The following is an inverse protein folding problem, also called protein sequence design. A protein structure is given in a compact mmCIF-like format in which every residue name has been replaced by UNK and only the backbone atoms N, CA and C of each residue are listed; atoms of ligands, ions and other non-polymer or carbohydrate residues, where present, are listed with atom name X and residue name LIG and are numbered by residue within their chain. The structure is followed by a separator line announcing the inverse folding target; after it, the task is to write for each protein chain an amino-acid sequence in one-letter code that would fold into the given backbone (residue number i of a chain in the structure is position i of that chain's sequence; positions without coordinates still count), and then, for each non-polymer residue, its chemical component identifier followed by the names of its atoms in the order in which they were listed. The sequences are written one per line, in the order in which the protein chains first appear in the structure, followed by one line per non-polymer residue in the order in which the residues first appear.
data_IF_703419012847
#
_entry.id   IF_703419012847
#
_cell.length_a   1.000
_cell.length_b   1.000
_cell.length_c   1.000
_cell.angle_alpha   90.00
_cell.angle_beta   90.00
_cell.angle_gamma   90.00
#
_symmetry.space_group_name_H-M   'P 1'
#
loop_
_entity.id
_entity.type
_entity.pdbx_description
1 polymer ?
#
# COMPACT_ATOMS: atom_id res chain seq x y z
N UNK A 1 -37.15 77.23 -34.17
CA UNK A 1 -35.94 76.45 -34.13
C UNK A 1 -35.23 75.90 -32.87
N UNK A 2 -35.55 74.83 -32.79
CA UNK A 2 -34.67 73.50 -31.74
C UNK A 2 -34.07 74.09 -30.99
N UNK A 3 -34.41 73.28 -29.45
CA UNK A 3 -34.07 73.77 -28.23
C UNK A 3 -32.78 72.86 -27.73
N UNK A 4 -32.11 73.41 -26.54
CA UNK A 4 -31.08 73.08 -25.91
C UNK A 4 -30.87 72.19 -25.86
N UNK A 5 -29.74 71.09 -25.89
CA UNK A 5 -28.78 70.39 -24.73
C UNK A 5 -27.85 70.22 -24.21
N UNK A 6 -27.59 70.60 -22.72
CA UNK A 6 -26.37 70.57 -22.11
C UNK A 6 -25.62 69.48 -22.64
N UNK A 7 -24.67 69.12 -21.94
CA UNK A 7 -23.64 67.79 -21.55
C UNK A 7 -23.48 67.54 -20.41
N UNK A 8 -23.79 66.02 -20.09
CA UNK A 8 -24.11 65.21 -19.16
C UNK A 8 -22.24 64.64 -19.11
N UNK A 9 -21.69 64.87 -17.92
CA UNK A 9 -20.69 63.84 -17.33
C UNK A 9 -21.20 62.88 -17.32
N UNK A 10 -20.16 61.90 -17.97
CA UNK A 10 -19.82 59.97 -18.06
C UNK A 10 -19.55 59.84 -16.18
N UNK A 11 -20.60 59.26 -16.01
CA UNK A 11 -20.69 58.29 -14.38
C UNK A 11 -19.39 57.21 -14.72
N UNK A 12 -18.69 56.92 -13.49
CA UNK A 12 -18.37 56.00 -13.72
C UNK A 12 -19.12 54.89 -12.50
N UNK A 13 -19.15 53.60 -13.51
CA UNK A 13 -20.22 52.41 -13.10
C UNK A 13 -19.08 51.99 -11.39
N UNK A 14 -19.21 52.36 -10.65
CA UNK A 14 -18.35 51.43 -9.58
C UNK A 14 -19.73 50.55 -9.01
N UNK A 15 -18.56 49.19 -9.43
CA UNK A 15 -19.30 48.06 -8.72
C UNK A 15 -19.82 48.13 -7.41
N UNK A 16 -20.94 47.65 -7.13
CA UNK A 16 -21.74 47.65 -5.97
C UNK A 16 -20.86 46.91 -4.95
N UNK A 17 -20.37 47.29 -3.57
CA UNK A 17 -19.47 46.76 -2.60
C UNK A 17 -20.00 45.20 -2.56
N UNK A 18 -21.12 44.81 -2.58
CA UNK A 18 -21.38 43.37 -2.68
C UNK A 18 -21.01 42.40 -2.88
N UNK A 19 -20.52 42.68 -4.49
CA UNK A 19 -20.08 41.69 -5.35
C UNK A 19 -18.16 41.32 -5.15
N UNK A 20 -17.65 42.52 -4.52
CA UNK A 20 -16.72 42.98 -3.99
C UNK A 20 -16.31 42.06 -3.22
N UNK A 21 -17.07 41.68 -1.90
CA UNK A 21 -16.69 41.12 -0.63
C UNK A 21 -17.20 39.48 -1.16
N UNK A 22 -18.05 39.39 -1.89
CA UNK A 22 -18.60 38.19 -2.12
C UNK A 22 -17.60 37.02 -3.39
N UNK A 23 -16.51 38.18 -4.38
CA UNK A 23 -15.21 37.92 -4.71
C UNK A 23 -13.93 37.44 -4.35
N UNK A 24 -13.68 37.91 -3.36
CA UNK A 24 -12.45 38.19 -1.76
C UNK A 24 -12.74 36.97 -0.88
N UNK A 25 -14.32 36.58 -0.60
CA UNK A 25 -14.77 35.52 0.28
C UNK A 25 -14.79 33.92 -0.42
N UNK A 26 -14.75 33.90 -1.78
CA UNK A 26 -14.46 32.79 -3.03
C UNK A 26 -12.98 32.70 -2.91
N UNK A 27 -12.55 33.97 -3.26
CA UNK A 27 -10.78 33.98 -3.61
C UNK A 27 -9.90 33.34 -2.13
N UNK A 28 -10.60 33.51 -1.09
CA UNK A 28 -9.75 33.43 0.40
C UNK A 28 -10.28 31.77 0.64
N UNK A 29 -11.01 31.51 0.48
CA UNK A 29 -11.83 30.06 -0.25
C UNK A 29 -10.76 28.80 -1.14
N UNK A 30 -10.59 29.61 -2.39
CA UNK A 30 -9.45 28.97 -2.98
C UNK A 30 -8.06 28.80 -2.76
N UNK A 31 -7.97 29.93 -2.05
CA UNK A 31 -6.34 30.07 -1.72
C UNK A 31 -6.05 29.16 -0.50
N UNK A 32 -7.17 28.82 0.74
CA UNK A 32 -7.12 27.69 1.59
C UNK A 32 -7.50 26.40 1.60
N UNK A 33 -8.55 26.62 -0.04
CA UNK A 33 -8.60 25.03 -0.40
C UNK A 33 -7.01 24.30 -1.62
N UNK A 34 -6.00 25.21 -1.79
CA UNK A 34 -5.07 25.18 -2.12
C UNK A 34 -3.98 24.77 -1.36
N UNK A 35 -3.48 25.72 -0.12
CA UNK A 35 -2.90 25.51 0.76
C UNK A 35 -3.10 24.55 1.39
N UNK A 36 -4.47 23.93 1.79
CA UNK A 36 -4.27 22.24 2.79
C UNK A 36 -4.15 21.63 1.32
N UNK A 37 -4.78 21.29 0.24
CA UNK A 37 -3.96 20.61 -0.93
C UNK A 37 -2.29 20.50 -0.88
N UNK A 38 -2.05 21.56 -0.91
CA UNK A 38 -0.08 21.67 -0.85
C UNK A 38 0.13 21.07 0.30
N UNK A 39 -0.15 21.28 1.64
CA UNK A 39 -0.28 20.35 2.34
C UNK A 39 -0.08 19.35 3.27
N UNK A 40 -1.33 18.67 2.51
CA UNK A 40 -1.23 17.40 1.80
C UNK A 40 -0.32 16.18 1.62
N UNK A 41 -0.02 17.14 0.08
CA UNK A 41 0.65 16.98 -0.49
C UNK A 41 2.24 16.80 -0.45
N UNK A 42 2.63 17.79 0.71
CA UNK A 42 3.97 17.71 1.13
C UNK A 42 4.19 16.87 2.40
N UNK A 43 2.65 16.25 2.74
CA UNK A 43 3.37 15.46 4.35
C UNK A 43 3.01 14.23 3.40
N UNK A 44 2.36 13.93 2.64
CA UNK A 44 2.62 12.32 1.40
C UNK A 44 3.98 12.51 1.07
N UNK A 45 4.60 13.41 0.70
CA UNK A 45 5.95 13.18 0.37
C UNK A 45 7.12 12.95 1.31
N UNK A 46 6.30 13.46 1.85
CA UNK A 46 7.55 13.31 3.58
C UNK A 46 7.71 11.86 4.40
N UNK A 47 5.90 11.34 4.67
CA UNK A 47 6.01 10.05 4.21
C UNK A 47 6.34 9.01 3.32
N UNK A 48 6.75 9.34 1.91
CA UNK A 48 7.47 8.69 1.35
C UNK A 48 8.83 8.25 1.50
N UNK A 49 9.02 9.75 1.43
CA UNK A 49 10.48 9.66 2.41
C UNK A 49 11.34 8.93 3.48
N UNK A 50 10.07 9.40 4.76
CA UNK A 50 10.41 7.90 5.72
C UNK A 50 10.32 6.97 5.89
N UNK A 51 9.19 6.04 4.84
CA UNK A 51 9.35 4.87 4.38
C UNK A 51 10.26 4.33 3.40
N UNK A 52 10.74 5.18 2.70
CA UNK A 52 11.83 4.62 1.59
C UNK A 52 13.15 4.57 2.57
N UNK A 53 13.50 5.48 3.22
CA UNK A 53 14.60 5.39 4.69
C UNK A 53 14.35 4.00 5.39
N UNK A 54 13.34 4.03 6.05
CA UNK A 54 13.12 3.13 6.98
C UNK A 54 13.38 1.83 6.05
N UNK A 55 11.93 1.58 5.62
CA UNK A 55 11.91 0.43 4.63
C UNK A 55 13.43 -0.29 4.26
N UNK A 56 14.16 0.88 3.38
CA UNK A 56 15.42 0.53 2.66
C UNK A 56 16.74 0.01 3.49
N UNK A 57 16.51 0.62 4.67
CA UNK A 57 17.55 0.24 5.59
C UNK A 57 17.51 -1.11 6.47
N UNK A 58 15.88 -1.33 6.70
CA UNK A 58 15.89 -2.46 7.42
C UNK A 58 16.01 -3.20 6.45
N UNK A 59 15.29 -3.60 5.03
CA UNK A 59 15.99 -4.35 3.91
C UNK A 59 17.38 -4.72 3.70
N UNK A 60 18.21 -3.34 3.36
CA UNK A 60 19.52 -4.01 3.53
C UNK A 60 19.98 -4.50 4.89
N UNK A 61 19.77 -4.30 5.96
CA UNK A 61 20.51 -4.80 7.50
C UNK A 61 19.81 -6.37 7.63
N UNK A 62 18.52 -6.63 6.88
CA UNK A 62 18.30 -8.02 6.59
C UNK A 62 19.26 -8.72 6.08
N UNK A 63 19.33 -8.15 4.34
CA UNK A 63 20.55 -9.24 3.76
C UNK A 63 22.25 -9.13 4.41
N UNK A 64 22.56 -8.12 5.02
CA UNK A 64 24.20 -8.21 5.07
C UNK A 64 24.39 -8.97 6.74
N UNK A 65 23.22 -8.42 7.07
CA UNK A 65 23.64 -9.52 9.09
C UNK A 65 22.62 -10.40 8.80
N UNK A 66 22.33 -11.33 7.90
CA UNK A 66 21.44 -12.24 8.58
C UNK A 66 21.54 -13.26 7.31
N UNK A 67 20.76 -12.51 5.94
CA UNK A 67 20.48 -13.54 5.13
C UNK A 67 21.91 -14.05 4.02
N UNK A 68 22.69 -13.17 3.56
CA UNK A 68 23.95 -13.27 3.00
C UNK A 68 24.87 -14.17 3.88
N UNK A 69 25.07 -13.70 4.55
CA UNK A 69 26.16 -14.69 5.55
C UNK A 69 25.89 -15.99 5.76
N UNK A 70 24.20 -16.34 5.76
CA UNK A 70 24.12 -17.82 6.12
C UNK A 70 23.63 -18.25 5.21
N UNK A 71 23.83 -17.50 3.41
CA UNK A 71 23.67 -18.23 3.10
C UNK A 71 22.12 -18.74 2.11
N UNK A 72 21.16 -17.95 2.83
CA UNK A 72 19.67 -17.97 2.85
C UNK A 72 19.09 -17.12 1.61
N UNK A 73 18.66 -17.63 0.63
CA UNK A 73 18.61 -17.02 -0.78
C UNK A 73 16.86 -16.53 -0.81
N UNK A 74 16.18 -15.73 -0.27
CA UNK A 74 15.06 -15.21 -0.05
C UNK A 74 14.58 -14.67 -1.77
N UNK A 75 13.76 -15.61 -2.14
CA UNK A 75 13.26 -15.33 -3.93
C UNK A 75 13.52 -14.03 -4.84
N UNK A 76 13.31 -14.01 -6.16
CA UNK A 76 13.50 -12.51 -6.54
C UNK A 76 15.02 -12.66 -6.95
N UNK A 77 15.15 -10.90 -7.23
CA UNK A 77 16.13 -10.69 -7.63
C UNK A 77 17.34 -10.44 -6.71
N UNK A 78 16.91 -10.09 -5.37
CA UNK A 78 17.93 -10.46 -3.83
C UNK A 78 18.20 -11.77 -3.92
N UNK A 79 17.71 -12.53 -3.93
CA UNK A 79 17.82 -14.13 -3.59
C UNK A 79 19.22 -14.65 -4.94
N UNK A 80 18.57 -14.17 -6.32
CA UNK A 80 19.51 -14.45 -7.14
C UNK A 80 20.69 -13.71 -6.99
N UNK A 81 20.82 -12.61 -6.18
CA UNK A 81 21.87 -11.95 -5.72
C UNK A 81 22.82 -12.66 -4.75
N UNK A 82 21.91 -13.06 -3.49
CA UNK A 82 23.03 -13.76 -2.45
C UNK A 82 23.37 -15.42 -3.09
N UNK A 83 22.88 -15.87 -3.98
CA UNK A 83 23.47 -16.91 -4.47
C UNK A 83 24.69 -16.68 -5.49
N UNK A 84 24.85 -15.77 -6.10
CA UNK A 84 25.61 -15.47 -6.87
C UNK A 84 26.75 -15.11 -6.13
N UNK A 85 26.57 -14.29 -4.90
CA UNK A 85 27.73 -13.66 -3.98
C UNK A 85 27.85 -15.04 -3.17
N UNK A 86 27.76 -16.28 -3.02
CA UNK A 86 27.81 -17.42 -2.41
C UNK A 86 28.73 -17.87 -3.39
N UNK A 87 28.24 -18.18 -4.57
CA UNK A 87 29.26 -19.25 -5.35
C UNK A 87 30.51 -18.35 -6.21
N UNK A 88 30.11 -17.36 -6.36
CA UNK A 88 31.44 -16.56 -6.98
C UNK A 88 31.76 -14.67 -6.92
N UNK A 89 31.40 -15.03 -5.57
CA UNK A 89 31.67 -13.72 -4.36
C UNK A 89 31.01 -12.26 -4.95
N UNK A 90 30.66 -12.92 -5.64
CA UNK A 90 30.17 -11.15 -6.25
C UNK A 90 29.38 -10.27 -5.39
N UNK A 91 29.40 -8.92 -5.87
CA UNK A 91 28.90 -7.96 -4.80
C UNK A 91 27.44 -7.78 -5.00
N UNK A 92 26.65 -8.33 -3.79
CA UNK A 92 25.01 -8.00 -3.61
C UNK A 92 24.26 -6.96 -4.54
N UNK A 93 24.45 -6.01 -3.88
CA UNK A 93 23.88 -4.75 -4.67
C UNK A 93 24.31 -4.29 -5.74
N UNK A 94 25.60 -5.28 -6.55
CA UNK A 94 25.71 -5.20 -7.98
C UNK A 94 24.77 -6.01 -8.54
N UNK A 95 24.69 -7.14 -8.07
CA UNK A 95 23.92 -8.26 -9.33
C UNK A 95 22.22 -7.45 -8.93
N UNK A 96 22.02 -7.61 -7.89
CA UNK A 96 20.58 -6.60 -7.53
C UNK A 96 19.85 -5.70 -8.78
N UNK A 97 20.73 -4.77 -9.01
CA UNK A 97 21.00 -3.27 -9.79
C UNK A 97 20.99 -4.29 -11.15
N UNK A 98 22.12 -4.95 -11.53
CA UNK A 98 22.07 -5.85 -12.93
C UNK A 98 20.71 -6.19 -13.36
N UNK A 99 19.94 -7.50 -12.19
CA UNK A 99 18.78 -8.12 -12.91
C UNK A 99 17.50 -7.23 -12.81
N UNK A 100 17.39 -6.24 -12.00
CA UNK A 100 17.00 -5.05 -12.33
C UNK A 100 16.48 -4.04 -13.58
N UNK A 101 17.55 -3.63 -13.80
CA UNK A 101 17.83 -3.05 -15.05
C UNK A 101 16.92 -3.26 -16.08
N UNK A 102 16.85 -4.97 -16.73
CA UNK A 102 16.27 -5.34 -17.89
C UNK A 102 14.55 -5.66 -17.55
N UNK A 103 14.15 -5.78 -16.42
CA UNK A 103 13.03 -5.76 -15.88
C UNK A 103 12.41 -4.46 -15.67
N UNK A 104 13.39 -3.26 -15.54
CA UNK A 104 12.84 -1.93 -15.20
C UNK A 104 12.73 -1.35 -16.87
N UNK A 105 13.75 -1.58 -17.49
CA UNK A 105 13.25 -1.53 -19.32
C UNK A 105 12.20 -1.87 -19.79
N UNK A 106 11.68 -3.21 -19.37
CA UNK A 106 10.61 -4.05 -19.88
C UNK A 106 9.29 -3.41 -19.64
N UNK A 107 9.11 -3.03 -17.74
CA UNK A 107 8.47 -2.20 -16.79
C UNK A 107 8.09 -1.00 -17.82
N UNK A 108 9.24 -0.53 -18.04
CA UNK A 108 8.85 1.33 -18.72
C UNK A 108 8.53 1.06 -20.31
N UNK A 109 8.61 0.20 -20.91
CA UNK A 109 8.34 0.05 -21.96
C UNK A 109 6.69 -0.46 -21.95
N UNK A 110 6.10 -1.20 -21.24
CA UNK A 110 4.64 -1.73 -20.58
C UNK A 110 3.74 -0.83 -20.12
N UNK A 111 4.38 0.16 -18.91
CA UNK A 111 3.74 0.72 -18.59
C UNK A 111 3.81 2.47 -18.37
N UNK A 112 4.81 2.38 -19.11
CA UNK A 112 5.70 4.37 -19.14
C UNK A 112 6.49 4.16 -17.87
N UNK A 113 7.32 5.67 -18.82
CA UNK A 113 8.80 5.76 -17.53
C UNK A 113 7.88 6.39 -16.36
N UNK A 114 7.24 7.39 -16.21
CA UNK A 114 6.61 7.89 -15.24
C UNK A 114 6.15 6.78 -13.62
N UNK A 115 5.83 5.94 -14.65
CA UNK A 115 5.05 4.35 -13.73
C UNK A 115 6.35 4.03 -12.88
N UNK A 116 7.50 3.92 -13.72
CA UNK A 116 8.92 3.21 -12.50
C UNK A 116 9.62 3.50 -11.88
N UNK A 117 9.30 5.55 -11.76
CA UNK A 117 10.04 6.30 -11.20
C UNK A 117 10.28 6.13 -9.66
N UNK A 118 9.34 5.41 -8.66
CA UNK A 118 9.13 4.90 -7.81
C UNK A 118 10.27 3.75 -7.53
N UNK A 119 9.53 2.79 -8.30
CA UNK A 119 10.57 1.74 -8.65
C UNK A 119 11.89 1.72 -8.17
N UNK A 120 12.75 2.44 -9.63
CA UNK A 120 14.11 2.95 -9.65
C UNK A 120 14.57 3.33 -8.04
N UNK A 121 13.79 4.71 -7.80
CA UNK A 121 14.00 5.22 -6.59
C UNK A 121 14.05 4.00 -5.04
N UNK A 122 13.49 3.21 -5.34
CA UNK A 122 13.57 2.34 -4.05
C UNK A 122 14.52 0.92 -4.39
N UNK A 123 14.68 0.49 -5.83
CA UNK A 123 15.76 -0.29 -6.07
C UNK A 123 16.88 0.50 -6.05
N UNK A 124 17.08 1.59 -5.81
CA UNK A 124 18.58 2.18 -5.94
C UNK A 124 18.97 2.23 -4.50
N UNK A 125 18.26 2.69 -3.70
CA UNK A 125 18.24 3.44 -2.44
C UNK A 125 18.24 1.89 -1.83
N UNK A 126 17.27 0.70 -1.38
CA UNK A 126 17.58 -0.73 -1.30
C UNK A 126 19.55 -1.16 -1.67
N UNK A 127 20.16 -1.13 -2.69
CA UNK A 127 21.01 -1.77 -3.32
C UNK A 127 22.10 -0.97 -2.87
N UNK A 128 21.92 0.62 -2.58
CA UNK A 128 23.02 1.49 -2.01
C UNK A 128 22.78 1.05 -0.62
N UNK A 129 21.96 1.22 0.13
CA UNK A 129 21.79 0.40 1.86
C UNK A 129 22.62 -0.48 1.93
N UNK A 130 22.35 -1.71 0.74
CA UNK A 130 22.80 -3.13 0.95
C UNK A 130 24.34 -2.93 0.78
N UNK A 131 25.32 -2.23 0.35
CA UNK A 131 26.00 -1.83 -0.54
C UNK A 131 26.83 -1.29 0.97
N UNK A 132 26.36 0.20 1.90
CA UNK A 132 26.76 0.65 2.95
C UNK A 132 26.78 -0.23 3.79
N UNK A 133 26.06 -1.40 4.14
CA UNK A 133 25.89 -1.97 5.50
C UNK A 133 26.29 -3.06 5.62
N UNK A 134 27.68 -3.86 3.98
CA UNK A 134 28.33 -4.46 4.03
C UNK A 134 29.63 -4.82 5.25
N UNK A 135 29.85 -3.83 5.72
CA UNK A 135 31.00 -3.63 6.61
C UNK A 135 30.50 -4.02 7.94
N UNK A 136 29.38 -4.47 8.32
CA UNK A 136 28.53 -4.93 9.55
C UNK A 136 29.03 -6.54 9.87
N UNK A 137 29.31 -6.99 10.61
CA UNK A 137 29.63 -8.08 11.13
C UNK A 137 28.10 -8.89 10.87
N UNK A 138 28.36 -9.95 10.39
CA UNK A 138 26.66 -11.00 10.58
C UNK A 138 26.33 -11.54 12.12
N UNK A 139 25.05 -11.07 12.46
CA UNK A 139 24.45 -11.10 13.93
C UNK A 139 25.25 -12.48 14.84
N UNK A 140 24.98 -13.54 13.74
CA UNK A 140 24.81 -14.80 14.51
C UNK A 140 25.29 -16.18 13.27
N UNK A 141 25.95 -17.21 14.33
CA UNK A 141 26.54 -18.22 13.25
C UNK A 141 25.44 -19.53 12.70
N UNK A 142 24.16 -18.65 13.69
CA UNK A 142 22.91 -20.22 13.51
C UNK A 142 21.98 -19.69 12.11
N UNK A 143 22.24 -20.16 11.41
CA UNK A 143 21.52 -20.34 10.36
C UNK A 143 20.34 -20.02 10.24
N UNK A 144 19.58 -20.94 11.21
CA UNK A 144 17.93 -20.87 11.31
C UNK A 144 17.48 -19.43 11.99
N UNK A 145 18.62 -19.01 12.92
CA UNK A 145 18.48 -17.90 13.53
C UNK A 145 18.02 -16.81 13.03
N UNK A 146 19.37 -16.90 11.77
CA UNK A 146 19.58 -15.57 10.41
C UNK A 146 18.58 -15.92 9.31
N UNK A 147 18.08 -16.87 9.09
CA UNK A 147 16.80 -16.78 8.32
C UNK A 147 15.74 -16.48 9.06
N UNK A 148 15.36 -16.89 9.80
CA UNK A 148 13.97 -16.35 10.90
C UNK A 148 13.45 -14.81 11.22
N UNK A 149 15.29 -14.09 11.16
CA UNK A 149 14.93 -12.93 11.87
C UNK A 149 15.10 -12.28 10.89
N UNK A 150 16.12 -12.92 9.54
CA UNK A 150 16.30 -11.77 8.68
C UNK A 150 15.46 -11.78 7.71
N UNK A 151 14.22 -13.00 7.63
CA UNK A 151 13.15 -13.12 6.78
C UNK A 151 11.78 -12.23 7.46
N UNK A 152 12.06 -12.09 8.70
CA UNK A 152 10.87 -10.90 8.81
C UNK A 152 11.22 -9.54 8.98
N UNK A 153 12.51 -9.03 9.36
CA UNK A 153 13.17 -7.79 8.98
C UNK A 153 12.88 -7.45 7.71
N UNK A 154 13.53 -8.62 7.00
CA UNK A 154 13.38 -8.40 5.87
C UNK A 154 11.99 -7.95 4.79
N UNK A 155 10.80 -8.80 5.73
CA UNK A 155 9.23 -8.31 5.45
C UNK A 155 8.71 -7.41 5.59
N UNK A 156 8.92 -6.89 7.25
CA UNK A 156 8.81 -5.87 7.76
C UNK A 156 9.01 -4.21 6.52
N UNK A 157 10.64 -4.23 6.35
CA UNK A 157 11.59 -3.52 5.25
C UNK A 157 10.86 -3.28 4.24
N UNK A 158 10.38 -4.36 3.46
CA UNK A 158 10.01 -4.77 1.99
C UNK A 158 8.10 -4.33 2.41
N UNK A 159 7.02 -4.37 3.47
CA UNK A 159 6.23 -4.26 3.35
C UNK A 159 5.84 -2.64 3.49
N UNK A 160 7.01 -2.06 4.74
CA UNK A 160 6.74 -0.58 4.31
C UNK A 160 7.05 -0.10 2.89
N UNK A 161 8.10 -0.58 2.16
CA UNK A 161 8.25 0.27 1.00
C UNK A 161 6.81 0.38 -0.08
N UNK A 162 6.53 -1.09 0.22
CA UNK A 162 5.28 -1.60 -0.47
C UNK A 162 4.06 -0.90 -0.68
N UNK A 163 3.37 -0.88 1.13
CA UNK A 163 2.64 0.25 1.28
C UNK A 163 2.67 1.76 0.41
N UNK A 164 3.40 2.09 0.07
CA UNK A 164 4.02 3.67 -0.35
C UNK A 164 4.27 3.26 -1.84
N UNK A 165 4.05 2.26 -2.67
CA UNK A 165 4.11 1.80 -3.93
C UNK A 165 5.82 1.92 -4.42
N UNK A 166 6.59 1.41 -3.01
CA UNK A 166 7.79 1.61 -3.68
C UNK A 166 8.41 0.08 -3.75
N UNK A 167 8.87 -0.57 -4.70
CA UNK A 167 9.56 -1.48 -4.56
C UNK A 167 10.92 -2.03 -4.68
N UNK A 168 11.67 -3.09 -4.56
CA UNK A 168 13.10 -3.64 -4.46
C UNK A 168 13.63 -4.00 -5.56
N UNK A 169 12.19 -4.02 -6.95
CA UNK A 169 12.67 -4.14 -8.36
C UNK A 169 12.60 -5.84 -8.42
N UNK A 170 12.47 -7.02 -7.07
CA UNK A 170 12.51 -8.61 -7.35
C UNK A 170 11.26 -8.94 -7.77
N UNK A 171 10.98 -10.11 -7.01
CA UNK A 171 9.39 -11.03 -7.77
C UNK A 171 8.39 -9.81 -8.00
N UNK A 172 8.55 -8.86 -7.27
CA UNK A 172 7.36 -8.20 -7.15
C UNK A 172 6.59 -7.81 -8.36
N UNK A 173 8.31 -6.92 -8.87
CA UNK A 173 8.04 -6.50 -10.21
C UNK A 173 7.77 -7.17 -11.09
N UNK A 174 8.35 -8.49 -11.45
CA UNK A 174 7.63 -9.62 -12.70
C UNK A 174 6.63 -9.96 -11.94
N UNK A 175 5.77 -10.36 -11.09
CA UNK A 175 4.10 -10.74 -10.87
C UNK A 175 3.17 -9.35 -11.51
N UNK A 176 3.92 -8.15 -11.49
CA UNK A 176 3.00 -7.14 -11.76
C UNK A 176 3.35 -6.83 -13.64
N UNK A 177 4.19 -7.65 -14.03
CA UNK A 177 4.77 -7.67 -15.54
C UNK A 177 3.45 -8.76 -16.27
N UNK A 178 3.78 -9.93 -15.42
CA UNK A 178 3.18 -11.02 -15.96
C UNK A 178 1.44 -11.32 -15.43
N UNK A 179 1.05 -9.97 -15.01
CA UNK A 179 -0.07 -9.92 -14.86
C UNK A 179 -1.04 -9.10 -15.98
N UNK A 180 -0.06 -8.21 -16.40
CA UNK A 180 -0.46 -7.58 -17.85
C UNK A 180 -0.54 -8.54 -18.86
N UNK A 181 0.01 -9.88 -19.47
CA UNK A 181 -0.09 -10.54 -19.97
C UNK A 181 -0.85 -11.98 -19.92
N UNK A 182 -0.82 -11.95 -18.15
CA UNK A 182 -1.34 -13.15 -18.23
C UNK A 182 -2.76 -12.85 -16.53
N UNK A 183 -3.86 -12.22 -16.99
CA UNK A 183 -4.56 -11.60 -16.37
C UNK A 183 -5.38 -12.54 -15.06
N UNK A 184 -5.49 -13.65 -15.83
CA UNK A 184 -5.75 -14.58 -15.08
C UNK A 184 -5.09 -15.26 -14.22
N UNK A 185 -4.31 -14.70 -13.88
CA UNK A 185 -3.50 -15.47 -12.91
C UNK A 185 -3.47 -15.00 -11.43
N UNK A 186 -3.55 -15.89 -10.43
CA UNK A 186 -3.36 -15.60 -8.53
C UNK A 186 -1.87 -15.11 -8.64
N UNK A 187 -2.06 -13.67 -7.86
CA UNK A 187 -0.97 -13.07 -7.22
C UNK A 187 0.42 -14.12 -6.89
N UNK A 188 -0.43 -14.25 -5.61
CA UNK A 188 -0.26 -15.92 -4.96
C UNK A 188 0.93 -16.58 -5.11
N UNK A 189 0.22 -16.92 -6.02
CA UNK A 189 0.42 -18.40 -7.30
C UNK A 189 1.98 -18.14 -8.13
N UNK A 190 1.94 -16.93 -8.91
CA UNK A 190 2.57 -16.53 -9.33
C UNK A 190 4.06 -16.07 -9.06
N UNK A 191 3.71 -15.36 -7.72
CA UNK A 191 5.09 -15.10 -6.53
C UNK A 191 5.18 -16.68 -6.45
N UNK A 192 4.68 -17.55 -5.75
CA UNK A 192 5.23 -19.01 -5.41
C UNK A 192 5.92 -19.74 -6.33
N UNK A 193 5.67 -19.58 -7.95
CA UNK A 193 6.49 -20.16 -9.25
C UNK A 193 7.46 -19.79 -9.15
N UNK A 194 7.69 -18.33 -9.13
CA UNK A 194 8.76 -17.20 -9.31
C UNK A 194 9.70 -17.89 -8.23
N UNK A 195 9.66 -17.32 -6.84
CA UNK A 195 10.28 -17.69 -5.66
C UNK A 195 11.14 -19.41 -6.00
N UNK A 196 10.20 -20.14 -6.11
CA UNK A 196 10.39 -21.75 -6.31
C UNK A 196 11.58 -21.43 -7.36
N UNK A 197 11.63 -21.00 -8.14
CA UNK A 197 12.61 -20.83 -9.87
C UNK A 197 13.95 -20.64 -9.39
N UNK A 198 13.46 -19.31 -8.67
CA UNK A 198 14.87 -18.98 -8.48
C UNK A 198 15.91 -19.38 -6.75
N UNK A 199 14.83 -20.06 -5.70
CA UNK A 199 15.27 -20.95 -4.81
C UNK A 199 16.13 -22.27 -5.42
N UNK A 200 15.50 -22.95 -6.26
CA UNK A 200 15.65 -24.39 -6.98
C UNK A 200 17.34 -24.11 -7.71
N UNK A 201 17.53 -22.43 -8.74
CA UNK A 201 18.29 -22.11 -9.15
C UNK A 201 19.50 -21.66 -8.24
N UNK A 202 19.52 -20.89 -6.99
CA UNK A 202 20.24 -20.34 -5.89
C UNK A 202 21.21 -21.64 -5.53
N UNK A 203 19.45 -22.94 -4.65
CA UNK A 203 20.54 -23.84 -4.38
C UNK A 203 21.21 -24.62 -5.17
N UNK A 204 21.20 -24.73 -6.56
CA UNK A 204 21.85 -25.50 -7.24
C UNK A 204 23.42 -24.64 -7.67
N UNK A 205 22.78 -23.57 -7.43
CA UNK A 205 24.24 -22.13 -7.63
C UNK A 205 25.35 -22.58 -6.62
N UNK A 206 24.55 -22.36 -4.92
CA UNK A 206 25.14 -22.66 -4.17
C UNK A 206 25.79 -24.34 -3.95
N UNK A 207 25.40 -25.04 -4.32
CA UNK A 207 25.85 -26.30 -4.03
C UNK A 207 25.44 -27.07 -2.92
N UNK A 208 24.19 -26.76 -2.10
CA UNK A 208 23.97 -26.67 -0.83
C UNK A 208 22.12 -27.02 -0.73
N UNK A 209 22.12 -28.07 -0.72
CA UNK A 209 20.86 -28.58 0.18
C UNK A 209 20.16 -28.30 1.40
N UNK A 210 21.03 -27.81 2.43
CA UNK A 210 20.43 -26.73 3.81
C UNK A 210 20.27 -25.32 2.87
N UNK A 211 20.94 -24.79 1.95
CA UNK A 211 20.11 -23.64 1.90
C UNK A 211 18.86 -23.38 1.12
N UNK A 212 18.32 -24.72 0.32
CA UNK A 212 17.09 -25.02 -0.32
C UNK A 212 16.10 -25.08 1.10
N UNK A 213 16.49 -26.08 1.70
CA UNK A 213 15.28 -25.88 3.53
C UNK A 213 15.37 -24.58 3.86
N UNK A 214 16.35 -23.74 3.51
CA UNK A 214 16.10 -22.70 4.71
C UNK A 214 15.39 -21.56 4.14
N UNK A 215 16.26 -21.28 2.50
CA UNK A 215 15.42 -20.33 1.78
C UNK A 215 13.95 -20.75 1.68
N UNK A 216 13.33 -22.04 1.60
CA UNK A 216 11.94 -22.08 1.53
C UNK A 216 11.45 -21.86 2.95
N UNK A 217 11.78 -22.36 3.95
CA UNK A 217 11.38 -21.55 5.26
C UNK A 217 11.30 -20.34 5.30
N UNK A 218 12.42 -19.30 5.21
CA UNK A 218 12.46 -17.93 5.08
C UNK A 218 11.41 -17.63 4.13
N UNK A 219 11.14 -17.36 2.68
CA UNK A 219 10.50 -17.08 2.03
C UNK A 219 8.78 -17.63 2.27
N UNK A 220 8.50 -18.54 3.34
CA UNK A 220 7.46 -19.19 3.97
C UNK A 220 6.80 -17.65 4.89
N UNK A 221 7.96 -17.16 5.49
CA UNK A 221 8.17 -16.33 7.09
C UNK A 221 8.04 -15.03 6.26
N UNK A 222 9.43 -15.04 5.64
CA UNK A 222 9.15 -13.73 4.52
C UNK A 222 7.52 -13.27 3.92
N UNK A 223 6.74 -13.74 3.10
CA UNK A 223 5.69 -14.02 2.36
C UNK A 223 4.57 -13.09 3.65
N UNK A 224 4.40 -14.37 4.96
CA UNK A 224 3.56 -13.97 5.99
C UNK A 224 3.94 -12.71 6.63
N UNK A 225 4.84 -12.28 6.55
CA UNK A 225 5.18 -11.18 7.52
C UNK A 225 5.06 -10.06 6.50
N UNK A 226 5.32 -10.06 5.26
CA UNK A 226 5.07 -8.81 4.44
C UNK A 226 3.22 -8.80 4.32
N UNK A 227 3.00 -10.50 4.36
CA UNK A 227 1.06 -9.80 4.37
C UNK A 227 0.71 -9.09 5.60
N UNK A 228 0.99 -9.55 6.64
CA UNK A 228 0.87 -8.68 8.04
C UNK A 228 0.61 -7.43 8.15
N UNK A 229 1.60 -6.74 7.29
CA UNK A 229 2.40 -5.42 7.11
C UNK A 229 1.60 -4.95 6.28
N UNK A 230 1.20 -5.30 4.65
CA UNK A 230 0.29 -4.95 3.83
C UNK A 230 -1.36 -4.96 4.26
N UNK A 231 -1.67 -5.69 5.33
CA UNK A 231 -3.14 -6.57 5.71
C UNK A 231 -3.43 -5.47 6.54
N UNK A 232 -2.64 -4.40 7.71
CA UNK A 232 -2.62 -4.08 8.54
C UNK A 232 -2.98 -2.44 8.25
N UNK A 233 -3.10 -2.29 6.83
CA UNK A 233 -2.70 -0.90 6.47
C UNK A 233 -3.77 -0.05 5.49
N UNK A 234 -4.92 -1.01 5.03
CA UNK A 234 -5.53 -0.55 3.36
C UNK A 234 -7.15 -1.04 3.18
N UNK A 235 -7.24 -2.17 4.24
CA UNK A 235 -8.29 -2.48 3.73
C UNK A 235 -9.84 -2.13 4.88
N UNK A 236 -10.79 -1.83 3.56
CA UNK A 236 -11.91 -2.03 4.15
C UNK A 236 -12.90 -2.87 4.20
N UNK A 237 -13.65 -2.93 4.60
CA UNK A 237 -14.36 -4.35 5.30
C UNK A 237 -15.99 -3.65 5.13
N UNK A 238 -17.05 -4.32 4.83
CA UNK A 238 -18.56 -4.39 4.45
C UNK A 238 -18.86 -4.97 5.90
N UNK A 239 -19.56 -3.96 6.74
CA UNK A 239 -20.27 -4.10 7.50
C UNK A 239 -21.92 -4.73 6.99
N UNK A 240 -22.44 -5.77 7.42
CA UNK A 240 -23.62 -6.05 7.33
C UNK A 240 -24.75 -6.40 8.23
N UNK A 241 -25.19 -5.62 9.37
CA UNK A 241 -25.82 -5.35 10.31
C UNK A 241 -27.75 -5.65 9.92
N UNK A 242 -28.13 -6.97 10.53
CA UNK A 242 -29.25 -7.51 10.86
C UNK A 242 -30.09 -7.32 12.13
N UNK A 243 -30.97 -6.33 12.00
CA UNK A 243 -31.49 -5.85 13.29
C UNK A 243 -32.86 -5.24 13.10
N UNK A 244 -34.06 -5.16 13.44
CA UNK A 244 -35.07 -4.33 13.92
C UNK A 244 -34.95 -3.06 14.37
N UNK A 245 -33.76 -2.88 15.24
CA UNK A 245 -33.04 -1.29 15.66
C UNK A 245 -32.74 -0.20 14.65
N UNK A 246 -32.69 -0.83 12.91
CA UNK A 246 -31.57 -0.19 12.21
C UNK A 246 -31.72 1.07 11.74
N UNK A 247 -32.61 1.89 12.07
CA UNK A 247 -32.71 3.57 12.11
C UNK A 247 -31.75 3.97 13.06
N UNK A 248 -31.78 3.43 14.79
CA UNK A 248 -30.96 3.55 15.54
C UNK A 248 -29.41 2.99 15.17
N UNK A 249 -29.24 2.72 14.48
CA UNK A 249 -27.65 1.92 14.50
C UNK A 249 -27.12 2.30 13.28
N UNK A 250 -28.14 2.68 12.23
CA UNK A 250 -27.50 3.57 10.83
C UNK A 250 -27.30 5.07 11.32
N UNK A 251 -28.12 6.14 12.08
CA UNK A 251 -27.93 6.83 12.80
C UNK A 251 -26.97 6.81 13.72
N UNK A 252 -26.60 5.95 14.24
CA UNK A 252 -25.50 6.41 15.10
C UNK A 252 -24.15 6.21 14.44
N UNK A 253 -24.01 5.39 13.66
CA UNK A 253 -22.41 4.47 12.88
C UNK A 253 -22.40 6.09 11.57
N UNK A 254 -23.89 6.73 11.18
CA UNK A 254 -23.29 8.31 10.69
C UNK A 254 -22.95 8.78 11.01
N UNK A 255 -23.16 9.25 12.51
CA UNK A 255 -22.82 10.34 13.54
C UNK A 255 -21.56 10.34 13.97
N UNK A 256 -21.58 8.79 14.70
CA UNK A 256 -20.13 9.02 15.73
C UNK A 256 -18.85 8.63 14.70
N UNK A 257 -19.54 7.78 13.51
CA UNK A 257 -18.07 7.08 12.82
C UNK A 257 -18.11 8.19 11.58
N UNK A 258 -18.79 9.25 11.14
CA UNK A 258 -18.92 9.71 10.27
C UNK A 258 -19.00 9.10 8.61
N UNK A 259 -19.45 7.51 8.71
CA UNK A 259 -19.02 6.64 7.64
C UNK A 259 -20.87 6.31 6.64
N UNK A 260 -20.84 6.57 5.74
CA UNK A 260 -21.69 6.17 4.34
C UNK A 260 -22.81 4.83 4.72
N UNK A 261 -23.67 5.10 5.46
CA UNK A 261 -24.71 3.67 5.46
C UNK A 261 -25.77 4.00 4.56
N UNK A 262 -25.94 2.09 3.97
CA UNK A 262 -27.28 2.18 3.30
C UNK A 262 -28.29 1.25 3.90
N UNK A 263 -29.73 1.66 3.82
CA UNK A 263 -30.38 0.53 3.90
C UNK A 263 -30.95 -0.16 3.11
N UNK A 264 -30.89 -1.84 3.32
CA UNK A 264 -31.07 -2.39 2.31
C UNK A 264 -32.67 -3.30 3.24
N UNK A 265 -33.56 -2.53 1.92
CA UNK A 265 -34.78 -3.69 2.07
C UNK A 265 -34.69 -5.17 2.23
N UNK A 266 -35.27 -5.79 3.30
CA UNK A 266 -35.12 -7.04 3.43
C UNK A 266 -36.05 -7.63 3.47
N UNK A 267 -36.71 -9.01 3.30
CA UNK A 267 -37.78 -9.93 4.06
C UNK A 267 -37.56 -10.95 4.58
N UNK A 268 -38.09 -11.15 5.74
CA UNK A 268 -37.80 -12.60 6.44
C UNK A 268 -38.62 -13.65 5.85
N UNK A 269 -37.90 -15.31 5.72
CA UNK A 269 -38.36 -16.21 4.72
C UNK A 269 -39.41 -16.64 5.69
N UNK A 270 -39.16 -17.02 7.18
CA UNK A 270 -40.31 -17.44 7.67
C UNK A 270 -41.68 -16.54 8.16
N UNK A 271 -41.24 -15.61 8.65
CA UNK A 271 -42.53 -14.69 9.04
C UNK A 271 -42.91 -13.44 8.41
N UNK A 272 -42.14 -13.54 6.82
CA UNK A 272 -43.14 -12.55 5.63
C UNK A 272 -42.74 -10.73 5.92
N UNK A 273 -42.40 -10.86 7.32
CA UNK A 273 -41.85 -9.33 7.83
C UNK A 273 -41.00 -8.79 7.22
N UNK A 274 -41.14 -6.97 6.63
CA UNK A 274 -40.38 -6.38 5.76
C UNK A 274 -39.66 -5.89 7.14
N UNK A 275 -37.97 -5.69 6.55
CA UNK A 275 -37.34 -4.99 7.68
C UNK A 275 -35.99 -4.37 6.80
N UNK A 276 -35.47 -3.34 7.30
CA UNK A 276 -34.14 -2.89 6.83
C UNK A 276 -32.70 -3.90 7.01
N UNK A 277 -32.51 -3.74 6.78
CA UNK A 277 -30.76 -4.15 7.20
C UNK A 277 -29.34 -2.94 7.15
N UNK A 278 -28.47 -3.00 7.34
CA UNK A 278 -27.59 -1.99 8.04
C UNK A 278 -26.48 -2.45 6.85
N UNK A 279 -26.20 -1.98 6.03
CA UNK A 279 -25.03 -1.84 5.28
C UNK A 279 -24.27 -0.71 4.93
N UNK A 280 -22.83 -1.03 6.30
CA UNK A 280 -21.58 0.26 6.30
C UNK A 280 -20.41 -0.15 6.22
N UNK A 281 -20.07 0.11 4.61
CA UNK A 281 -18.05 0.47 4.65
C UNK A 281 -17.74 1.07 5.83
N UNK A 282 -16.86 0.64 6.46
CA UNK A 282 -15.53 0.42 7.32
C UNK A 282 -14.45 0.11 7.42
N UNK A 283 -13.40 0.82 8.04
CA UNK A 283 -11.98 0.51 7.77
C UNK A 283 -11.55 -0.45 9.22
N UNK A 284 -10.74 -1.38 9.17
CA UNK A 284 -10.28 -2.82 9.50
C UNK A 284 -10.29 -2.49 11.41
N UNK A 285 -9.30 -1.03 11.61
CA UNK A 285 -9.61 -0.02 12.41
C UNK A 285 -10.63 0.08 13.09
N UNK A 286 -11.78 0.44 12.11
CA UNK A 286 -12.93 1.00 12.92
C UNK A 286 -14.07 -0.08 13.34
N UNK A 287 -13.52 -0.92 13.28
CA UNK A 287 -14.68 -2.41 13.30
C UNK A 287 -15.18 -2.38 15.08
N UNK A 288 -14.01 -2.09 16.09
CA UNK A 288 -14.42 -2.26 17.60
C UNK A 288 -15.11 -1.03 17.47
N UNK A 289 -14.72 0.00 17.24
CA UNK A 289 -16.16 1.14 17.44
C UNK A 289 -17.54 1.03 16.97
N UNK A 290 -17.39 0.37 15.75
CA UNK A 290 -18.59 0.18 14.90
C UNK A 290 -19.81 -1.18 15.72
N UNK A 291 -19.09 -2.11 16.69
CA UNK A 291 -19.33 -3.02 17.19
C UNK A 291 -19.87 -2.84 18.82
N UNK A 292 -19.18 -1.52 18.90
CA UNK A 292 -19.67 -1.00 20.23
C UNK A 292 -20.93 -0.10 20.20
N UNK A 293 -21.07 0.47 18.95
CA UNK A 293 -22.12 1.37 18.77
C UNK A 293 -23.91 0.20 18.31
N UNK A 294 -23.08 -1.13 17.92
CA UNK A 294 -24.20 -1.88 17.50
C UNK A 294 -24.95 -2.52 19.09
N UNK A 295 -23.43 -3.41 19.48
CA UNK A 295 -23.90 -4.02 20.85
C UNK A 295 -24.71 -2.92 22.22
N UNK A 296 -24.47 -1.59 21.94
CA UNK A 296 -25.21 -0.66 22.63
C UNK A 296 -26.91 -0.42 22.20
N UNK A 297 -26.81 -0.14 20.93
CA UNK A 297 -28.63 -0.02 20.45
C UNK A 297 -28.92 -1.66 20.38
N UNK A 298 -28.39 -2.52 20.32
CA UNK A 298 -29.26 -3.88 19.87
C UNK A 298 -28.19 -4.81 20.03
N UNK A 299 -28.34 -5.71 21.46
CA UNK A 299 -27.86 -6.62 21.94
C UNK A 299 -27.81 -8.52 20.69
N UNK A 300 -28.71 -8.09 20.27
CA UNK A 300 -29.61 -9.31 19.60
C UNK A 300 -29.09 -8.94 17.66
N UNK A 301 -28.49 -8.03 17.64
CA UNK A 301 -28.27 -7.55 16.07
C UNK A 301 -27.26 -9.04 15.87
N UNK A 302 -28.08 -9.60 14.62
CA UNK A 302 -26.71 -9.89 13.85
C UNK A 302 -25.66 -9.37 12.87
N UNK A 303 -24.51 -9.59 13.10
CA UNK A 303 -23.46 -8.65 12.48
C UNK A 303 -22.51 -9.49 11.27
N UNK A 304 -22.98 -9.59 9.50
CA UNK A 304 -21.91 -10.50 8.84
C UNK A 304 -20.61 -9.22 9.35
N UNK A 305 -19.03 -9.68 8.94
CA UNK A 305 -18.26 -8.69 8.53
C UNK A 305 -17.53 -9.46 7.06
N UNK A 306 -17.60 -8.80 6.11
CA UNK A 306 -17.20 -9.21 4.59
C UNK A 306 -16.11 -8.76 4.40
N UNK A 307 -14.91 -8.98 4.10
CA UNK A 307 -13.34 -8.69 3.76
C UNK A 307 -14.10 -8.26 2.69
N UNK A 308 -13.48 -6.72 2.01
CA UNK A 308 -13.73 -6.27 0.51
C UNK A 308 -12.29 -6.31 0.11
N UNK A 309 -12.32 -6.90 -0.93
CA UNK A 309 -10.71 -6.46 -2.00
C UNK A 309 -10.28 -5.07 -1.66
N UNK A 310 -11.12 -4.37 -1.84
CA UNK A 310 -10.84 -3.04 -2.53
C UNK A 310 -12.19 -2.40 -1.96
N UNK A 311 -12.29 -0.82 -1.74
CA UNK A 311 -13.41 -0.22 -0.83
C UNK A 311 -12.52 1.19 -1.44
N UNK A 312 -13.30 1.97 -2.61
CA UNK A 312 -13.04 3.43 -3.52
C UNK A 312 -13.89 4.42 -3.34
N UNK A 313 -13.27 5.55 -2.98
CA UNK A 313 -14.16 7.01 -3.02
C UNK A 313 -14.41 7.32 -1.93
N UNK A 314 -15.21 8.31 -1.44
CA UNK A 314 -15.21 9.69 -0.09
C UNK A 314 -15.12 8.47 0.78
N UNK A 315 -14.03 9.01 1.81
CA UNK A 315 -13.63 8.48 3.09
C UNK A 315 -12.83 6.94 3.22
N UNK A 316 -12.74 6.63 1.74
CA UNK A 316 -11.77 5.80 1.45
C UNK A 316 -10.38 5.96 0.57
N UNK A 317 -9.90 5.50 0.34
CA UNK A 317 -8.67 5.47 -1.24
C UNK A 317 -9.95 5.98 -2.62
N UNK A 318 -8.79 6.93 -2.94
CA UNK A 318 -9.14 7.84 -4.53
C UNK A 318 -9.47 6.53 -5.64
N UNK A 319 -10.31 6.64 -6.31
CA UNK A 319 -9.96 5.63 -7.72
C UNK A 319 -8.58 6.15 -8.70
N UNK A 320 -8.07 6.52 -8.19
CA UNK A 320 -6.71 6.79 -8.71
C UNK A 320 -5.79 5.38 -9.78
#
# INVERSE_FOLDING_TARGET
MKFRRADMPKSEERMPVTEQTLHGKKEKKREKGQSKKKNREMRDIWQDVIALLVGSALFSAALNLFLTPAGVALGGASGLAVAANHAWGLDVSTVILLLNVPLFCLSAVVYGFSFCVKTLIGTISTALGVRFLTFLPQVSNDKLLCCVFGAVVMGIGTGILFNRDFTTGGTDHIVWLLRRVFPQLSVGKTVLMVDAAVVCISAWLMRSYESLFYSALGIAIYSYVLELVQDGSQRGELLWVVTRQHEAIGQQLATQMRRGVTLVPGKGYWGGTEWNMVLCAIRKNEFYRARQIILACDPNAFVILLRASQVLGEGFSPFA
#
